data_IF_111721038158
#
_entry.id   IF_111721038158
#
_cell.length_a   1.000
_cell.length_b   1.000
_cell.length_c   1.000
_cell.angle_alpha   90.00
_cell.angle_beta   90.00
_cell.angle_gamma   90.00
#
_symmetry.space_group_name_H-M   'P 1'
#
loop_
_entity.id
_entity.type
_entity.pdbx_description
1 polymer ?
#
# COMPACT_ATOMS: atom_id res chain seq x y z
N UNK A 1 0.64 -15.01 41.57
CA UNK A 1 0.48 -13.85 40.57
C UNK A 1 1.86 -13.75 39.91
N UNK A 2 2.14 -14.44 38.78
CA UNK A 2 2.92 -14.62 38.32
C UNK A 2 2.81 -14.71 35.95
N UNK A 3 1.74 -15.53 36.06
CA UNK A 3 1.52 -16.09 35.24
C UNK A 3 0.83 -14.60 34.01
N UNK A 4 0.08 -13.52 34.09
CA UNK A 4 -0.57 -13.02 33.53
C UNK A 4 0.67 -12.04 32.72
N UNK A 5 1.70 -11.70 33.06
CA UNK A 5 2.60 -10.49 32.61
C UNK A 5 3.07 -11.11 31.24
N UNK A 6 3.57 -12.62 30.97
CA UNK A 6 4.12 -13.44 29.24
C UNK A 6 3.20 -12.99 28.41
N UNK A 7 2.00 -13.50 28.76
CA UNK A 7 1.00 -13.23 27.61
C UNK A 7 1.04 -11.80 27.07
N UNK A 8 0.97 -10.97 27.84
CA UNK A 8 1.16 -9.40 27.39
C UNK A 8 2.26 -9.30 26.34
N UNK A 9 2.83 -9.48 26.87
CA UNK A 9 4.69 -9.47 25.50
C UNK A 9 4.71 -9.69 24.46
N UNK A 10 3.92 -10.97 24.86
CA UNK A 10 4.22 -11.96 23.26
C UNK A 10 3.50 -11.32 22.08
N UNK A 11 2.08 -10.95 22.30
CA UNK A 11 1.22 -10.48 21.51
C UNK A 11 2.15 -8.65 20.95
N UNK A 12 2.73 -7.84 22.02
CA UNK A 12 3.62 -6.85 21.40
C UNK A 12 4.76 -6.78 20.62
N UNK A 13 5.46 -8.44 20.16
CA UNK A 13 6.30 -8.53 20.01
C UNK A 13 5.85 -8.96 18.30
N UNK A 14 4.79 -9.51 17.89
CA UNK A 14 4.26 -9.86 16.72
C UNK A 14 4.02 -8.88 15.97
N UNK A 15 4.02 -7.36 16.33
CA UNK A 15 3.92 -6.41 15.24
C UNK A 15 4.95 -5.80 14.67
N UNK A 16 5.98 -6.28 15.12
CA UNK A 16 6.89 -5.50 14.85
C UNK A 16 7.79 -6.08 13.67
N UNK A 17 7.61 -7.32 13.13
CA UNK A 17 8.38 -8.50 12.35
C UNK A 17 7.90 -8.56 10.66
N UNK A 18 7.10 -6.94 10.02
CA UNK A 18 7.03 -7.48 8.95
C UNK A 18 8.01 -6.02 8.13
N UNK A 19 8.97 -6.24 9.03
CA UNK A 19 10.74 -5.04 8.65
C UNK A 19 10.99 -5.71 7.11
N UNK A 20 10.85 -7.27 6.98
CA UNK A 20 11.24 -7.95 5.92
C UNK A 20 10.26 -8.57 4.77
N UNK A 21 8.93 -7.71 4.51
CA UNK A 21 8.10 -8.02 3.95
C UNK A 21 8.39 -7.89 2.61
N UNK A 22 7.98 -8.17 1.40
CA UNK A 22 7.87 -7.70 -0.36
C UNK A 22 7.32 -6.86 -0.42
N UNK A 23 7.31 -5.77 -1.48
CA UNK A 23 6.93 -4.68 -2.07
C UNK A 23 5.37 -4.52 -1.69
N UNK A 24 4.36 -5.76 -1.62
CA UNK A 24 2.70 -6.11 -1.73
C UNK A 24 2.92 -5.35 0.11
N UNK A 25 3.49 -6.52 1.15
CA UNK A 25 2.99 -6.12 2.17
C UNK A 25 3.40 -4.76 2.89
N UNK A 26 4.39 -4.14 2.28
CA UNK A 26 4.83 -3.10 2.49
C UNK A 26 3.56 -1.74 2.26
N UNK A 27 2.95 -2.29 0.87
CA UNK A 27 2.41 -1.30 0.48
C UNK A 27 0.68 -1.54 0.94
N UNK A 28 0.49 -2.02 1.71
CA UNK A 28 -1.12 -2.12 2.27
C UNK A 28 -1.23 -1.25 3.35
N UNK A 29 -2.32 -0.24 3.27
CA UNK A 29 -3.32 0.52 3.39
C UNK A 29 -3.65 1.52 2.63
N UNK A 30 -4.04 2.60 3.18
CA UNK A 30 -4.28 3.61 2.21
C UNK A 30 -3.61 4.83 2.03
N UNK A 31 -3.47 5.05 1.00
CA UNK A 31 -2.90 6.24 0.13
C UNK A 31 -2.98 7.42 -0.74
N UNK A 32 -2.79 8.44 -0.17
CA UNK A 32 -3.33 9.64 -0.93
C UNK A 32 -2.32 10.21 -1.73
N UNK A 33 -2.78 10.84 -2.83
CA UNK A 33 -1.92 11.67 -3.74
C UNK A 33 -2.96 12.73 -4.19
N UNK A 34 -2.26 13.94 -4.26
CA UNK A 34 -2.98 15.00 -4.22
C UNK A 34 -2.01 15.99 -5.81
N UNK A 35 -3.38 15.76 -6.46
CA UNK A 35 -3.37 16.79 -8.02
C UNK A 35 -2.58 18.00 -7.86
N UNK A 36 -1.85 18.67 -8.68
CA UNK A 36 -1.81 20.79 -8.37
C UNK A 36 -3.23 20.96 -8.87
N UNK A 37 -4.16 20.86 -9.14
CA UNK A 37 -5.22 21.32 -8.97
C UNK A 37 -5.90 21.24 -7.92
N UNK A 38 -5.85 20.39 -6.53
CA UNK A 38 -5.71 20.13 -5.40
C UNK A 38 -6.62 19.20 -5.30
N UNK A 39 -7.32 18.37 -6.33
CA UNK A 39 -8.01 17.31 -6.27
C UNK A 39 -7.32 15.68 -5.85
N UNK A 40 -8.10 15.47 -4.64
CA UNK A 40 -7.61 14.04 -4.03
C UNK A 40 -7.62 12.96 -4.76
N UNK A 41 -6.43 11.91 -5.07
CA UNK A 41 -6.91 10.44 -5.52
C UNK A 41 -6.36 9.55 -4.16
N UNK A 42 -7.11 8.69 -3.76
CA UNK A 42 -7.04 7.81 -2.81
C UNK A 42 -6.59 6.17 -3.43
N UNK A 43 -5.95 5.37 -3.01
CA UNK A 43 -5.74 4.14 -3.05
C UNK A 43 -5.71 3.85 -1.63
N UNK A 44 -6.19 2.32 -1.84
CA UNK A 44 -6.60 1.36 -0.55
C UNK A 44 -6.31 -0.07 -1.52
N UNK A 45 -5.29 -0.64 -0.66
CA UNK A 45 -4.61 -1.57 -1.06
C UNK A 45 -4.38 -2.80 0.17
N UNK A 46 -5.56 -3.27 -0.53
CA UNK A 46 -5.80 -4.99 1.13
C UNK A 46 -5.16 -6.10 0.07
N UNK A 47 -4.24 -7.45 0.82
CA UNK A 47 -3.82 -8.19 0.25
C UNK A 47 -3.68 -8.00 -1.34
N UNK A 48 -3.53 -8.93 -2.41
CA UNK A 48 -3.06 -8.48 -3.17
C UNK A 48 -4.04 -7.54 -4.69
N UNK A 49 -5.39 -6.70 -3.77
CA UNK A 49 -6.56 -6.04 -4.24
C UNK A 49 -5.73 -4.86 -3.75
N UNK A 50 -6.30 -3.68 -5.34
CA UNK A 50 -6.30 -2.10 -5.10
C UNK A 50 -8.00 -1.68 -5.54
N UNK A 51 -8.49 -0.48 -4.91
CA UNK A 51 -9.11 0.31 -5.08
C UNK A 51 -8.82 1.75 -4.99
N UNK A 52 -8.52 2.35 -6.27
CA UNK A 52 -8.73 3.71 -6.68
C UNK A 52 -9.62 4.49 -6.64
N UNK A 53 -9.89 5.43 -5.81
CA UNK A 53 -11.14 6.33 -5.99
C UNK A 53 -10.64 8.05 -6.74
N UNK A 54 -11.29 8.30 -7.45
CA UNK A 54 -11.16 9.48 -7.81
C UNK A 54 -11.84 10.60 -8.63
N UNK A 55 -12.76 11.44 -7.82
CA UNK A 55 -13.76 12.19 -8.31
C UNK A 55 -14.95 11.57 -8.15
N UNK A 56 -14.80 10.73 -7.11
CA UNK A 56 -15.91 9.32 -6.63
C UNK A 56 -16.24 8.80 -7.69
N UNK A 57 -15.27 8.08 -8.45
CA UNK A 57 -15.59 7.14 -9.13
C UNK A 57 -14.30 6.13 -8.56
N UNK A 58 -14.48 4.86 -8.69
CA UNK A 58 -13.81 3.55 -8.52
C UNK A 58 -13.38 2.87 -9.70
N UNK A 59 -12.30 2.69 -9.55
CA UNK A 59 -11.52 1.75 -9.87
C UNK A 59 -11.02 0.47 -9.44
N UNK A 60 -10.91 -0.36 -9.55
CA UNK A 60 -10.29 -1.62 -9.15
C UNK A 60 -8.77 -2.32 -10.26
N UNK A 61 -8.15 -2.97 -9.26
CA UNK A 61 -6.52 -3.41 -9.74
C UNK A 61 -6.12 -4.35 -8.65
N UNK A 62 -5.30 -5.14 -9.77
CA UNK A 62 -4.44 -6.13 -9.00
C UNK A 62 -3.04 -5.97 -8.84
N UNK A 63 -2.27 -6.50 -7.28
CA UNK A 63 -1.06 -6.10 -8.03
C UNK A 63 -0.09 -7.41 -8.25
N UNK A 64 0.42 -7.40 -9.31
CA UNK A 64 1.85 -8.25 -10.11
C UNK A 64 2.88 -7.76 -9.97
N UNK A 65 3.64 -8.87 -10.16
CA UNK A 65 5.49 -8.81 -10.58
C UNK A 65 5.82 -8.06 -8.80
N UNK A 66 5.62 -8.56 -7.81
CA UNK A 66 5.47 -8.25 -6.75
C UNK A 66 7.61 -8.04 -6.57
N UNK A 67 8.54 -7.31 -6.18
CA UNK A 67 9.68 -7.58 -6.00
C UNK A 67 10.09 -7.19 -4.52
N UNK A 68 11.14 -6.75 -4.27
CA UNK A 68 11.85 -6.35 -2.81
C UNK A 68 11.29 -4.85 -2.45
N UNK A 69 10.94 -4.12 -3.14
CA UNK A 69 10.19 -2.58 -3.22
C UNK A 69 9.75 -2.23 -4.45
N UNK A 70 9.35 -3.08 -5.65
CA UNK A 70 8.75 -2.86 -6.51
C UNK A 70 7.35 -3.27 -6.54
N UNK A 71 6.23 -3.19 -7.60
CA UNK A 71 5.55 -3.77 -7.88
C UNK A 71 4.58 -3.20 -8.98
N UNK A 72 4.03 -4.15 -9.86
CA UNK A 72 2.92 -3.66 -10.81
C UNK A 72 1.39 -3.43 -10.41
N UNK A 73 0.60 -2.39 -11.05
CA UNK A 73 -0.58 -2.48 -10.64
C UNK A 73 -0.89 -2.75 -11.87
N UNK A 74 -2.19 -3.35 -12.17
CA UNK A 74 -2.73 -3.96 -13.34
C UNK A 74 -4.50 -3.47 -12.87
N UNK A 75 -4.73 -2.14 -13.87
CA UNK A 75 -6.03 -1.78 -13.64
C UNK A 75 -7.26 -2.64 -14.03
N UNK A 76 -8.51 -2.56 -13.59
CA UNK A 76 -9.59 -3.58 -14.35
C UNK A 76 -10.00 -3.05 -15.24
N UNK A 77 -9.96 -3.55 -16.70
CA UNK A 77 -10.76 -2.91 -17.84
C UNK A 77 -9.46 -2.03 -19.10
N UNK A 78 -8.06 -2.23 -18.14
CA UNK A 78 -7.05 -1.71 -18.94
C UNK A 78 -6.07 -2.42 -18.95
N UNK A 79 -5.31 -2.87 -20.02
CA UNK A 79 -4.07 -3.98 -20.19
C UNK A 79 -3.05 -3.02 -19.90
N UNK A 80 -3.16 -2.00 -19.48
CA UNK A 80 -1.96 -1.12 -18.82
C UNK A 80 -1.54 -1.85 -17.37
N UNK A 81 -0.43 -1.60 -16.98
CA UNK A 81 0.11 -2.08 -15.68
C UNK A 81 1.25 -0.85 -15.26
N UNK A 82 0.32 0.15 -14.35
CA UNK A 82 1.45 1.26 -13.58
C UNK A 82 2.26 0.57 -12.63
N UNK A 83 3.67 1.20 -12.63
CA UNK A 83 4.98 0.50 -11.44
C UNK A 83 4.81 1.24 -10.71
N UNK A 84 5.08 0.85 -9.17
CA UNK A 84 5.12 1.71 -7.84
C UNK A 84 6.26 0.81 -7.21
N UNK A 85 7.05 1.70 -6.43
CA UNK A 85 7.85 1.79 -5.71
C UNK A 85 7.60 2.02 -4.11
N UNK A 86 7.90 1.46 -3.26
CA UNK A 86 7.50 1.43 -2.21
C UNK A 86 8.73 1.78 -1.10
N UNK A 87 8.64 2.97 -0.41
CA UNK A 87 9.61 3.79 0.23
C UNK A 87 9.47 4.23 1.95
N UNK A 88 9.00 3.33 2.78
CA UNK A 88 8.77 3.46 3.56
C UNK A 88 7.06 3.83 4.13
N UNK A 89 6.96 5.62 4.19
CA UNK A 89 5.55 6.03 3.88
C UNK A 89 4.98 6.50 2.60
N UNK A 90 6.17 6.78 1.50
CA UNK A 90 5.79 6.84 0.38
C UNK A 90 6.06 5.89 -0.61
N UNK A 91 5.13 5.96 -1.29
CA UNK A 91 4.68 5.33 -2.61
C UNK A 91 5.16 6.31 -3.72
N UNK A 92 5.73 5.74 -5.11
CA UNK A 92 6.24 6.69 -5.78
C UNK A 92 5.71 5.58 -7.04
N UNK A 93 4.94 6.36 -8.09
CA UNK A 93 4.33 5.64 -9.26
C UNK A 93 5.48 5.65 -10.31
N UNK A 94 5.38 5.79 -11.56
CA UNK A 94 6.56 5.51 -12.78
C UNK A 94 6.49 6.99 -13.56
N UNK A 95 5.55 7.68 -13.32
CA UNK A 95 5.35 9.29 -13.61
C UNK A 95 6.10 10.23 -12.71
N UNK A 96 6.32 9.52 -11.58
CA UNK A 96 7.14 10.12 -10.67
C UNK A 96 6.38 10.75 -9.37
N UNK A 97 4.91 10.86 -9.45
CA UNK A 97 4.29 11.26 -8.15
C UNK A 97 4.41 10.55 -6.87
N UNK A 98 4.15 11.24 -5.95
CA UNK A 98 4.56 10.99 -4.83
C UNK A 98 3.61 10.44 -3.13
N UNK A 99 2.66 9.30 -3.78
CA UNK A 99 1.62 8.61 -2.68
C UNK A 99 1.92 9.09 -1.63
N UNK A 100 0.99 9.62 -0.45
CA UNK A 100 1.24 9.41 1.06
C UNK A 100 0.60 8.61 1.77
N UNK A 101 1.20 7.32 2.46
CA UNK A 101 0.28 6.55 3.02
C UNK A 101 -0.57 7.78 4.20
N UNK A 102 -1.83 7.04 4.40
CA UNK A 102 -3.03 7.82 5.06
C UNK A 102 -2.66 7.22 6.93
N UNK A 103 -2.48 8.06 7.64
CA UNK A 103 -2.20 7.34 9.07
C UNK A 103 -3.35 6.37 9.78
#
# INVERSE_FOLDING_TARGET
>A
MKKGLILVLVLSVSLLLTACGNAEDKAQGEWVYKEDDGEKVTMEIEDSNAEIIYMGLTMKGEIEKVEKDNFSLKLEGDDSTVKFKVKGKELKDEDGNTWKKKN
#
